data_IF_435999774479
#
_entry.id   IF_435999774479
#
_cell.length_a   1.000
_cell.length_b   1.000
_cell.length_c   1.000
_cell.angle_alpha   90.00
_cell.angle_beta   90.00
_cell.angle_gamma   90.00
#
_symmetry.space_group_name_H-M   'P 1'
#
loop_
_entity.id
_entity.type
_entity.pdbx_description
1 polymer ?
#
# COMPACT_ATOMS: atom_id res chain seq x y z
N UNK A 1 3.78 14.21 -17.93
CA UNK A 1 2.09 13.90 -18.81
C UNK A 1 2.29 12.32 -17.74
N UNK A 2 1.02 12.03 -17.20
CA UNK A 2 0.63 10.88 -16.99
C UNK A 2 0.36 10.02 -18.01
N UNK A 3 1.10 8.60 -17.84
CA UNK A 3 0.59 7.44 -19.13
C UNK A 3 -0.36 6.32 -18.16
N UNK A 4 -1.75 6.43 -18.94
CA UNK A 4 -2.30 5.77 -18.53
C UNK A 4 -2.79 4.19 -19.92
N UNK A 5 -2.47 3.50 -19.74
CA UNK A 5 -2.97 2.20 -20.63
C UNK A 5 -4.31 2.06 -20.78
N UNK A 6 -4.70 2.02 -22.13
CA UNK A 6 -6.15 2.13 -22.71
C UNK A 6 -6.68 0.71 -22.33
N UNK A 7 -6.19 -0.39 -21.81
CA UNK A 7 -6.99 -1.35 -20.87
C UNK A 7 -7.52 -1.15 -19.88
N UNK A 8 -7.24 0.17 -19.14
CA UNK A 8 -7.65 0.44 -17.70
C UNK A 8 -9.14 1.71 -17.12
N UNK A 9 -9.44 1.12 -16.64
CA UNK A 9 -10.75 2.37 -16.06
C UNK A 9 -10.14 2.94 -14.94
N UNK A 10 -9.71 4.28 -15.31
CA UNK A 10 -9.61 5.23 -14.63
C UNK A 10 -10.24 6.80 -14.69
N UNK A 11 -10.80 6.84 -13.21
CA UNK A 11 -11.70 7.98 -13.15
C UNK A 11 -11.25 9.06 -12.64
N UNK A 12 -10.19 8.67 -11.83
CA UNK A 12 -9.29 10.37 -11.23
C UNK A 12 -8.73 11.03 -12.19
N UNK A 13 -9.17 12.49 -11.38
CA UNK A 13 -7.98 13.43 -12.48
C UNK A 13 -7.24 14.21 -11.59
N UNK A 14 -6.71 13.35 -10.29
CA UNK A 14 -5.94 13.82 -9.48
C UNK A 14 -4.81 12.96 -9.12
N UNK A 15 -3.89 12.53 -10.54
CA UNK A 15 -2.84 12.02 -11.09
C UNK A 15 -1.76 12.64 -10.99
N UNK A 16 -0.62 12.72 -10.41
CA UNK A 16 0.52 13.65 -10.56
C UNK A 16 1.68 13.06 -12.18
N UNK A 17 2.23 14.21 -12.27
CA UNK A 17 3.19 14.01 -13.55
C UNK A 17 3.67 12.81 -13.75
N UNK A 18 4.29 11.94 -14.72
CA UNK A 18 5.19 10.92 -14.90
C UNK A 18 4.32 10.10 -14.00
N UNK A 19 3.55 10.13 -13.30
CA UNK A 19 2.80 8.39 -13.06
C UNK A 19 2.49 7.17 -14.43
N UNK A 20 2.61 6.24 -14.11
CA UNK A 20 1.91 5.06 -14.94
C UNK A 20 1.12 4.25 -14.29
N UNK A 21 -0.17 4.17 -15.01
CA UNK A 21 -1.06 3.04 -14.78
C UNK A 21 -1.01 1.63 -16.23
N UNK A 22 -1.13 1.03 -15.33
CA UNK A 22 -1.07 -0.10 -16.46
C UNK A 22 -2.21 -1.18 -16.67
N UNK A 23 -2.06 -1.97 -17.73
CA UNK A 23 -3.59 -2.49 -17.70
C UNK A 23 -4.46 -3.53 -16.81
N UNK A 24 -5.48 -2.84 -17.33
CA UNK A 24 -6.49 -4.06 -16.55
C UNK A 24 -6.58 -3.59 -14.94
N UNK A 25 -6.04 -2.16 -14.63
CA UNK A 25 -6.37 -1.48 -13.47
C UNK A 25 -7.56 -0.72 -12.96
N UNK A 26 -7.73 -0.50 -11.72
CA UNK A 26 -9.35 0.51 -11.82
C UNK A 26 -9.04 1.31 -10.63
N UNK A 27 -9.47 2.84 -11.07
CA UNK A 27 -9.15 3.77 -10.47
C UNK A 27 -10.18 4.62 -10.04
N UNK A 28 -10.66 4.65 -8.66
CA UNK A 28 -12.18 5.55 -8.41
C UNK A 28 -12.02 7.25 -8.25
N UNK A 29 -12.58 7.80 -9.05
CA UNK A 29 -12.90 9.43 -9.07
C UNK A 29 -12.07 10.15 -8.08
N UNK A 30 -12.63 9.50 -6.56
CA UNK A 30 -11.96 10.13 -5.59
C UNK A 30 -10.38 9.85 -5.34
N UNK A 31 -9.56 8.78 -6.02
CA UNK A 31 -8.15 8.58 -5.40
C UNK A 31 -7.29 9.75 -5.64
N UNK A 32 -6.29 9.98 -5.10
CA UNK A 32 -5.25 11.15 -4.91
C UNK A 32 -4.06 10.28 -5.42
N UNK A 33 -3.27 10.52 -5.86
CA UNK A 33 -2.12 9.51 -6.65
C UNK A 33 -0.91 11.03 -6.64
N UNK A 34 0.01 10.64 -6.61
CA UNK A 34 1.24 11.97 -6.42
C UNK A 34 1.91 11.71 -7.60
N UNK A 35 3.11 12.30 -7.92
CA UNK A 35 3.82 12.39 -9.10
C UNK A 35 4.79 10.91 -9.05
N UNK A 36 5.43 10.37 -10.56
CA UNK A 36 6.33 9.29 -10.61
C UNK A 36 6.05 8.45 -10.07
N UNK A 37 4.52 7.81 -10.30
CA UNK A 37 4.50 6.23 -9.50
C UNK A 37 4.13 5.29 -10.73
N UNK A 38 4.28 4.00 -10.09
CA UNK A 38 4.08 2.93 -10.98
C UNK A 38 2.70 1.46 -10.30
N UNK A 39 1.98 2.43 -11.19
CA UNK A 39 0.83 1.19 -10.70
C UNK A 39 0.54 0.19 -12.02
N UNK A 40 0.90 -0.75 -11.45
CA UNK A 40 0.76 -2.18 -11.95
C UNK A 40 -0.60 -2.82 -12.64
N UNK A 41 -0.64 -3.88 -13.45
CA UNK A 41 -1.48 -4.28 -13.91
C UNK A 41 -2.41 -4.72 -12.85
N UNK A 42 -3.64 -4.96 -13.33
CA UNK A 42 -4.76 -5.03 -11.62
C UNK A 42 -4.71 -4.69 -10.53
N UNK A 43 -3.94 -3.67 -10.42
CA UNK A 43 -4.80 -2.87 -9.38
C UNK A 43 -5.73 -2.20 -9.04
N UNK A 44 -6.29 -2.25 -8.29
CA UNK A 44 -7.80 -1.53 -7.32
C UNK A 44 -7.59 -0.75 -6.58
N UNK A 45 -8.09 0.69 -6.43
CA UNK A 45 -8.03 2.03 -5.98
C UNK A 45 -9.14 2.49 -5.69
N UNK A 46 -9.77 2.46 -4.47
CA UNK A 46 -10.86 3.41 -4.21
C UNK A 46 -10.96 4.44 -4.10
N UNK A 47 -12.05 5.14 -3.43
CA UNK A 47 -11.93 6.76 -3.54
C UNK A 47 -11.35 7.09 -2.20
N UNK A 48 -11.18 6.80 -1.08
CA UNK A 48 -10.83 7.68 0.01
C UNK A 48 -8.98 7.04 0.01
N UNK A 49 -8.63 6.98 -0.56
CA UNK A 49 -7.14 6.60 -1.18
C UNK A 49 -6.37 7.85 -1.22
N UNK A 50 -5.29 7.96 -0.71
CA UNK A 50 -3.87 8.69 -0.75
C UNK A 50 -2.88 8.29 -1.15
N UNK A 51 -1.85 8.18 -2.27
CA UNK A 51 -0.97 7.91 -2.22
C UNK A 51 -0.06 9.05 -3.18
N UNK A 52 1.25 9.12 -1.89
CA UNK A 52 2.29 10.30 -2.43
C UNK A 52 3.34 9.88 -3.78
N UNK A 53 4.27 10.54 -3.95
CA UNK A 53 5.23 10.47 -4.71
C UNK A 53 5.65 9.39 -4.72
N UNK A 54 6.35 8.95 -5.77
CA UNK A 54 7.51 8.05 -6.31
C UNK A 54 7.05 6.51 -5.86
N UNK A 55 5.89 6.10 -5.66
CA UNK A 55 5.06 4.93 -5.36
C UNK A 55 5.08 4.05 -6.61
N UNK A 56 5.55 2.42 -5.68
CA UNK A 56 5.44 1.91 -6.69
C UNK A 56 4.39 0.42 -5.92
N UNK A 57 3.37 0.18 -6.96
CA UNK A 57 2.46 -0.84 -6.43
C UNK A 57 2.23 -2.02 -7.08
N UNK A 58 2.70 -2.98 -6.86
CA UNK A 58 3.27 -4.63 -7.59
C UNK A 58 1.16 -4.60 -8.31
N UNK A 59 1.14 -6.09 -9.25
CA UNK A 59 0.36 -6.14 -9.58
C UNK A 59 -0.85 -6.82 -8.66
N UNK A 60 -1.70 -7.13 -8.62
CA UNK A 60 -2.82 -7.68 -7.99
C UNK A 60 -3.07 -6.93 -6.23
N UNK A 61 -2.75 -5.93 -6.24
CA UNK A 61 -2.94 -5.35 -5.01
C UNK A 61 -4.52 -4.37 -5.01
N UNK A 62 -5.26 -4.80 -3.56
CA UNK A 62 -6.34 -3.90 -3.82
C UNK A 62 -6.01 -2.94 -2.74
N UNK A 63 -6.03 -1.53 -3.14
CA UNK A 63 -5.92 -0.47 -1.98
C UNK A 63 -7.50 0.31 -1.56
N UNK A 64 -8.16 -0.24 -0.47
CA UNK A 64 -9.70 0.37 0.14
C UNK A 64 -9.33 1.57 0.67
N UNK A 65 -10.49 2.06 0.46
CA UNK A 65 -10.48 3.56 1.71
C UNK A 65 -10.54 3.17 2.69
N UNK A 66 -9.40 3.91 3.33
CA UNK A 66 -9.20 5.06 4.22
C UNK A 66 -7.72 4.14 4.90
N UNK A 67 -6.86 4.06 3.20
CA UNK A 67 -5.46 3.48 2.94
C UNK A 67 -4.77 4.78 2.75
N UNK A 68 -3.83 5.22 3.43
CA UNK A 68 -2.44 6.11 2.66
C UNK A 68 -1.21 5.85 2.28
N UNK A 69 -0.83 5.38 1.54
CA UNK A 69 0.49 4.93 1.15
C UNK A 69 1.19 6.96 0.83
N UNK A 70 2.08 6.73 1.95
CA UNK A 70 3.57 7.98 1.90
C UNK A 70 4.80 8.03 0.47
N UNK A 71 5.34 8.88 0.25
CA UNK A 71 6.16 9.01 -0.34
C UNK A 71 7.39 7.85 -0.73
N UNK A 72 7.70 7.15 -1.91
CA UNK A 72 8.75 6.01 -1.66
C UNK A 72 8.52 4.75 -1.37
N UNK A 73 7.26 4.65 -1.40
CA UNK A 73 6.71 3.47 -0.75
C UNK A 73 6.97 2.23 -1.83
N UNK A 74 6.92 1.30 -1.55
CA UNK A 74 6.92 -0.26 -2.46
C UNK A 74 5.77 -1.04 -1.77
N UNK A 75 4.43 -1.64 -2.63
CA UNK A 75 3.47 -2.60 -2.10
C UNK A 75 4.54 -3.44 -3.18
N UNK A 76 4.82 -4.81 -2.51
CA UNK A 76 4.83 -6.31 -2.91
C UNK A 76 3.92 -6.47 -4.33
N UNK A 77 3.73 -7.60 -5.33
CA UNK A 77 2.22 -8.28 -5.97
C UNK A 77 2.14 -9.28 -4.76
N UNK A 78 0.88 -8.71 -5.04
CA UNK A 78 -0.47 -9.49 -3.73
C UNK A 78 -0.75 -9.33 -2.64
N UNK A 79 0.16 -8.10 -2.51
CA UNK A 79 -0.26 -7.61 -0.85
C UNK A 79 -1.42 -7.11 -0.51
N UNK A 80 -2.29 -7.72 0.66
CA UNK A 80 -3.99 -8.03 0.53
C UNK A 80 -3.80 -6.75 2.02
N UNK A 81 -4.33 -5.66 1.73
CA UNK A 81 -5.09 -4.61 2.68
C UNK A 81 -5.87 -5.05 3.27
N UNK A 82 -6.71 -4.92 4.43
CA UNK A 82 -8.42 -4.95 5.35
C UNK A 82 -8.09 -3.60 5.67
N UNK A 83 -9.33 -2.98 5.95
CA UNK A 83 -10.21 -2.15 5.86
C UNK A 83 -11.21 -1.94 7.31
N UNK A 84 -11.48 -2.87 7.26
CA UNK A 84 -13.04 -3.49 8.24
C UNK A 84 -12.54 -4.42 9.37
N UNK A 85 -12.27 -4.54 10.29
CA UNK A 85 -12.04 -5.45 11.50
C UNK A 85 -12.85 -6.37 11.53
N UNK A 86 -14.61 -6.18 11.23
CA UNK A 86 -15.80 -7.36 11.79
C UNK A 86 -16.65 -7.25 10.53
N UNK A 87 -15.62 -7.54 8.87
CA UNK A 87 -16.85 -7.65 8.24
C UNK A 87 -17.89 -8.29 8.06
N UNK A 88 -19.23 -7.74 7.57
CA UNK A 88 -20.30 -8.73 7.27
C UNK A 88 -20.91 -8.65 6.26
N UNK A 89 -21.74 -9.20 5.45
CA UNK A 89 -22.36 -9.15 4.57
C UNK A 89 -23.70 -8.09 4.54
N UNK A 90 -23.02 -6.88 3.57
CA UNK A 90 -24.40 -6.07 3.67
C UNK A 90 -24.00 -4.99 4.72
N UNK A 91 -23.74 -5.24 5.60
CA UNK A 91 -23.08 -4.57 7.18
C UNK A 91 -22.13 -4.13 6.77
N UNK A 92 -22.01 -2.12 7.05
CA UNK A 92 -20.87 -1.75 6.71
C UNK A 92 -20.63 -0.31 8.23
N UNK A 93 -19.00 -0.73 8.13
CA UNK A 93 -19.02 0.21 9.45
C UNK A 93 -19.43 1.66 9.21
N UNK A 94 -20.00 2.42 10.03
CA UNK A 94 -19.78 3.83 9.86
C UNK A 94 -18.39 4.83 9.50
N UNK A 95 -17.61 3.84 9.60
CA UNK A 95 -16.30 4.94 8.95
C UNK A 95 -15.17 3.78 9.06
N UNK A 96 -14.32 3.20 8.05
CA UNK A 96 -13.58 1.86 7.64
C UNK A 96 -12.58 2.79 8.36
N UNK A 97 -11.54 1.93 9.07
CA UNK A 97 -10.09 1.85 9.80
C UNK A 97 -8.96 2.55 8.61
N UNK A 98 -8.50 3.13 9.27
CA UNK A 98 -7.23 4.31 8.84
C UNK A 98 -5.76 3.36 8.95
N UNK A 99 -5.44 2.95 7.42
CA UNK A 99 -4.67 2.36 7.15
C UNK A 99 -3.03 3.22 6.99
N UNK A 100 -1.89 3.42 7.77
CA UNK A 100 -0.74 4.50 7.00
C UNK A 100 0.39 3.73 6.86
N UNK A 101 0.89 3.47 5.52
CA UNK A 101 2.03 3.41 4.89
C UNK A 101 3.23 4.46 4.87
N UNK A 102 3.98 4.42 6.14
CA UNK A 102 4.80 5.86 5.61
C UNK A 102 5.84 5.77 4.72
N UNK A 103 6.06 6.76 4.58
CA UNK A 103 7.36 7.28 4.14
C UNK A 103 8.36 5.98 3.95
N UNK A 104 8.60 5.86 2.82
CA UNK A 104 10.21 4.59 2.27
C UNK A 104 9.85 3.30 2.83
N UNK A 105 8.43 2.85 3.73
CA UNK A 105 8.40 1.68 4.24
C UNK A 105 7.90 0.66 2.43
N UNK A 106 8.58 -0.59 2.92
CA UNK A 106 8.33 -1.88 2.03
C UNK A 106 7.66 -2.57 2.58
N UNK A 107 6.58 -3.34 1.52
CA UNK A 107 5.82 -4.56 2.19
C UNK A 107 6.29 -5.39 0.98
N UNK A 108 6.56 -6.58 1.16
CA UNK A 108 6.81 -7.83 0.59
C UNK A 108 5.63 -8.63 0.14
N UNK A 109 6.13 -9.21 -0.61
CA UNK A 109 4.81 -10.09 -1.75
C UNK A 109 3.84 -11.05 -0.74
N UNK A 110 2.67 -10.71 -1.11
CA UNK A 110 1.63 -11.64 -0.48
C UNK A 110 1.20 -12.02 1.29
N UNK A 111 1.77 -10.51 1.60
CA UNK A 111 1.48 -9.56 3.14
C UNK A 111 0.54 -9.26 3.01
N UNK A 112 -0.08 -9.79 4.19
CA UNK A 112 -1.22 -9.09 4.66
C UNK A 112 -1.36 -7.74 5.89
N UNK A 113 -1.95 -6.79 5.42
CA UNK A 113 -1.74 -5.46 6.96
C UNK A 113 -3.41 -5.81 6.77
N UNK A 114 -3.44 -5.99 8.46
CA UNK A 114 -4.63 -5.85 8.91
C UNK A 114 -4.44 -4.30 8.95
N UNK A 115 -6.63 -4.06 9.32
CA UNK A 115 -6.93 -2.59 9.24
C UNK A 115 -6.12 -2.00 10.50
N UNK A 116 -6.18 -0.47 10.00
CA UNK A 116 -5.74 0.54 11.57
C UNK A 116 -4.50 0.15 11.76
N UNK A 117 -3.49 -0.04 11.37
CA UNK A 117 -1.86 -0.11 11.75
C UNK A 117 -1.58 1.00 10.49
N UNK A 118 -0.34 0.95 11.42
CA UNK A 118 0.94 1.99 10.72
C UNK A 118 1.88 1.05 10.55
N UNK A 119 2.81 1.18 9.23
CA UNK A 119 3.87 0.76 9.03
C UNK A 119 4.44 1.89 8.76
N UNK A 120 5.90 2.11 9.90
CA UNK A 120 6.78 3.03 10.16
C UNK A 120 7.62 3.15 8.82
N UNK A 121 8.06 4.54 8.89
CA UNK A 121 9.18 5.51 8.59
C UNK A 121 10.30 4.30 7.70
N UNK A 122 10.64 3.85 6.57
CA UNK A 122 11.39 2.90 6.30
C UNK A 122 11.30 1.55 6.69
N UNK A 123 10.17 1.15 7.26
CA UNK A 123 10.10 -0.11 7.57
C UNK A 123 9.58 -1.20 6.71
N UNK A 124 10.42 -2.44 6.62
CA UNK A 124 10.71 -3.81 6.22
C UNK A 124 9.37 -4.41 6.60
N UNK A 125 8.66 -5.01 5.58
CA UNK A 125 7.71 -6.25 6.02
C UNK A 125 8.33 -7.42 5.20
N UNK A 126 8.83 -7.99 5.49
CA UNK A 126 9.17 -9.41 4.97
C UNK A 126 7.83 -10.42 4.01
N UNK A 127 7.93 -10.67 2.87
CA UNK A 127 6.76 -11.24 1.74
C UNK A 127 6.44 -12.30 3.28
N UNK A 128 5.01 -12.94 2.32
CA UNK A 128 4.24 -13.46 3.13
C UNK A 128 3.75 -13.55 4.57
N UNK A 129 3.75 -12.01 5.07
CA UNK A 129 3.71 -12.19 6.65
C UNK A 129 2.39 -11.40 6.57
N UNK A 130 1.72 -11.36 7.64
CA UNK A 130 0.56 -10.91 8.62
C UNK A 130 0.93 -10.29 10.22
N UNK A 131 0.43 -8.39 9.48
CA UNK A 131 0.45 -7.98 10.34
C UNK A 131 -0.36 -6.70 11.20
N UNK A 132 -0.65 -7.43 12.20
CA UNK A 132 -1.59 -7.31 13.32
C UNK A 132 -1.15 -6.00 14.25
N UNK A 133 -0.45 -5.73 14.47
CA UNK A 133 0.06 -4.25 14.87
C UNK A 133 0.75 -3.03 14.57
N UNK A 134 0.89 -2.00 14.70
CA UNK A 134 1.99 -0.92 14.50
C UNK A 134 3.51 -1.53 13.87
N UNK A 135 4.14 -1.13 13.28
CA UNK A 135 5.10 -1.15 13.13
C UNK A 135 6.12 -0.34 12.91
N UNK A 136 7.37 -0.47 14.33
CA UNK A 136 8.28 0.56 14.48
C UNK A 136 8.75 1.43 13.58
N UNK A 137 9.49 2.78 13.10
CA UNK A 137 10.27 2.94 12.13
C UNK A 137 11.48 2.34 11.91
N UNK A 138 12.20 2.04 10.68
CA UNK A 138 13.38 1.51 10.52
C UNK A 138 13.91 0.52 11.02
N UNK A 139 12.58 -0.47 10.85
CA UNK A 139 12.61 -2.31 11.50
C UNK A 139 12.37 -2.89 10.56
N UNK A 140 12.70 -4.35 10.46
CA UNK A 140 12.18 -5.03 9.85
C UNK A 140 11.44 -6.54 10.61
N UNK A 141 10.26 -6.61 9.59
CA UNK A 141 9.63 -7.49 10.36
C UNK A 141 8.79 -8.68 9.82
N UNK A 142 8.82 -9.96 9.90
CA UNK A 142 8.11 -10.72 9.25
C UNK A 142 7.51 -12.35 9.52
N UNK A 143 6.89 -12.56 9.29
CA UNK A 143 5.74 -14.27 9.43
C UNK A 143 4.99 -13.95 9.79
N UNK A 144 3.67 -15.27 10.49
CA UNK A 144 2.60 -14.26 10.76
C UNK A 144 2.39 -15.35 11.96
N UNK A 145 1.72 -14.63 13.20
CA UNK A 145 2.02 -13.18 13.33
C UNK A 145 2.98 -12.51 12.93
N UNK A 146 3.59 -11.33 12.32
CA UNK A 146 4.92 -10.47 11.92
C UNK A 146 5.44 -10.26 13.15
N UNK A 147 6.72 -10.64 13.34
CA UNK A 147 7.47 -10.01 14.92
C UNK A 147 8.79 -9.68 13.80
N UNK A 148 9.40 -8.69 15.32
CA UNK A 148 10.62 -7.86 14.32
C UNK A 148 11.72 -8.61 14.82
N UNK A 149 12.70 -8.57 13.63
CA UNK A 149 14.06 -9.59 13.11
C UNK A 149 14.66 -8.64 12.89
N UNK A 150 14.64 -7.52 13.29
CA UNK A 150 15.97 -6.36 12.59
C UNK A 150 15.90 -5.23 12.91
N UNK A 151 16.85 -4.36 12.11
CA UNK A 151 16.49 -3.06 11.81
C UNK A 151 17.14 -2.94 10.65
N UNK A 152 16.49 -1.78 9.76
CA UNK A 152 16.92 -1.27 8.15
C UNK A 152 17.72 0.35 8.49
N UNK A 153 18.88 0.42 7.91
CA UNK A 153 19.25 1.58 8.01
C UNK A 153 18.49 2.03 6.67
N UNK A 154 18.86 3.47 6.38
CA UNK A 154 18.19 4.24 4.81
C UNK A 154 18.92 3.92 3.90
N UNK A 155 19.73 3.19 3.56
CA UNK A 155 20.79 2.01 2.90
C UNK A 155 20.10 0.90 2.18
N UNK A 156 18.87 0.50 2.86
CA UNK A 156 18.59 -0.45 2.74
C UNK A 156 19.20 -1.32 3.65
N UNK A 157 20.03 -1.71 4.12
CA UNK A 157 21.24 -2.83 5.04
C UNK A 157 20.30 -3.03 6.44
N UNK A 158 20.17 -4.23 6.23
CA UNK A 158 19.64 -5.09 7.29
C UNK A 158 20.85 -5.38 8.57
N UNK A 159 20.02 -5.18 9.67
CA UNK A 159 20.82 -6.21 11.07
C UNK A 159 19.89 -6.80 11.85
N UNK A 160 19.96 -8.10 11.47
CA UNK A 160 18.84 -8.89 12.12
C UNK A 160 19.24 -8.96 13.75
N UNK A 161 18.48 -9.33 14.78
CA UNK A 161 18.41 -8.76 16.35
C UNK A 161 18.34 -10.71 16.44
#
# INVERSE_FOLDING_TARGET
MVKIHPLSDVQSENIGDNTSVWQFSVIFSGARIGENCNINCHVFIENDVVIGNNVTIKSGVQIWDGITLEDNVFIGPNVTFTNDLVPRSKQYPKAFEKTFIKKGASVGANSTIIAGNVIGENAMIGAGSVVTKNIPPNTVWFGNPAKQKGTIDQNGVITYS
#
